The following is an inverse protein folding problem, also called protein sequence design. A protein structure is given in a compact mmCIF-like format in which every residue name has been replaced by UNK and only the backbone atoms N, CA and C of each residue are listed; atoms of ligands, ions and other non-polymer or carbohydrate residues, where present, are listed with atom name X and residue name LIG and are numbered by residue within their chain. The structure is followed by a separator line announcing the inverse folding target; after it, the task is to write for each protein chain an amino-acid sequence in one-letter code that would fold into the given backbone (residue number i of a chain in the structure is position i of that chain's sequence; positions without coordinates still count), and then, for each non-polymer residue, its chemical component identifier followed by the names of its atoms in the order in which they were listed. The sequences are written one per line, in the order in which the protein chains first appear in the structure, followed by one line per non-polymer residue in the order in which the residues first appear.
data_IF_317589617786
#
_entry.id   IF_317589617786
#
_cell.length_a   1.000
_cell.length_b   1.000
_cell.length_c   1.000
_cell.angle_alpha   90.00
_cell.angle_beta   90.00
_cell.angle_gamma   90.00
#
_symmetry.space_group_name_H-M   'P 1'
#
loop_
_entity.id
_entity.type
_entity.pdbx_description
1 polymer ?
#
# COMPACT_ATOMS: atom_id res chain seq x y z
N UNK A 1 -8.71 -12.89 -16.75
CA UNK A 1 -7.37 -12.38 -15.87
C UNK A 1 -7.43 -11.11 -14.90
N UNK A 2 -6.84 -10.25 -16.12
CA UNK A 2 -6.64 -9.01 -15.46
C UNK A 2 -7.68 -8.44 -15.35
N UNK A 3 -8.96 -8.00 -15.97
CA UNK A 3 -10.18 -7.82 -15.74
C UNK A 3 -10.57 -7.85 -14.14
N UNK A 4 -10.14 -9.30 -13.81
CA UNK A 4 -11.30 -9.50 -12.44
C UNK A 4 -10.15 -9.11 -11.39
N UNK A 5 -8.89 -9.36 -11.48
CA UNK A 5 -8.04 -8.67 -10.76
C UNK A 5 -8.44 -7.22 -10.34
N UNK A 6 -8.38 -6.67 -11.38
CA UNK A 6 -7.95 -4.93 -11.07
C UNK A 6 -9.92 -4.79 -10.50
N UNK A 7 -11.11 -5.87 -10.47
CA UNK A 7 -11.94 -5.60 -9.98
C UNK A 7 -12.04 -5.79 -9.02
N UNK A 8 -11.12 -7.15 -7.79
CA UNK A 8 -10.88 -7.07 -7.11
C UNK A 8 -10.33 -6.33 -6.22
N UNK A 9 -8.93 -5.65 -6.94
CA UNK A 9 -7.97 -4.38 -6.42
C UNK A 9 -9.04 -3.32 -5.60
N UNK A 10 -9.72 -2.97 -6.14
CA UNK A 10 -10.40 -1.56 -6.29
C UNK A 10 -11.33 -2.25 -4.91
N UNK A 11 -11.85 -3.05 -4.47
CA UNK A 11 -13.00 -3.51 -3.31
C UNK A 11 -12.03 -3.68 -2.04
N UNK A 12 -10.93 -3.08 -1.73
CA UNK A 12 -10.44 -3.76 -0.47
C UNK A 12 -10.84 -3.14 0.67
N UNK A 13 -10.98 -3.79 1.99
CA UNK A 13 -11.98 -3.33 3.20
C UNK A 13 -10.83 -3.80 4.01
N UNK A 14 -10.02 -4.63 3.93
CA UNK A 14 -9.17 -5.33 4.78
C UNK A 14 -7.93 -5.43 4.51
N UNK A 15 -6.83 -5.74 5.31
CA UNK A 15 -5.27 -5.78 4.98
C UNK A 15 -5.22 -7.63 4.75
N UNK A 16 -6.21 -8.25 5.13
CA UNK A 16 -6.50 -9.65 5.09
C UNK A 16 -6.66 -9.66 3.29
N UNK A 17 -7.48 -8.90 3.50
CA UNK A 17 -7.83 -9.12 1.33
C UNK A 17 -7.08 -8.67 0.31
N UNK A 18 -6.12 -7.94 0.73
CA UNK A 18 -5.33 -6.98 0.21
C UNK A 18 -4.49 -8.24 -0.25
N UNK A 19 -3.81 -9.05 1.16
CA UNK A 19 -3.00 -10.51 1.27
C UNK A 19 -3.52 -11.45 -0.02
N UNK A 20 -4.85 -11.82 0.57
CA UNK A 20 -5.39 -12.86 -0.12
C UNK A 20 -5.09 -12.56 -1.55
N UNK A 21 -5.28 -11.30 -2.24
CA UNK A 21 -5.20 -10.84 -3.42
C UNK A 21 -3.73 -11.24 -3.64
N UNK A 22 -2.59 -10.65 -3.36
CA UNK A 22 -1.52 -10.91 -3.66
C UNK A 22 -1.10 -11.98 -3.74
N UNK A 23 -1.86 -13.15 -2.96
CA UNK A 23 -1.16 -14.81 -3.10
C UNK A 23 -1.83 -15.15 -4.21
N UNK A 24 -3.25 -14.32 -4.45
CA UNK A 24 -4.48 -15.01 -5.76
C UNK A 24 -3.49 -15.34 -7.09
N UNK A 25 -3.18 -13.51 -7.26
CA UNK A 25 -2.98 -13.23 -8.63
C UNK A 25 -1.14 -12.87 -8.62
N UNK A 26 -0.58 -13.23 -7.68
CA UNK A 26 0.74 -13.29 -7.98
C UNK A 26 1.15 -14.20 -9.17
N UNK A 27 2.21 -12.94 -9.64
CA UNK A 27 2.54 -14.17 -11.49
C UNK A 27 1.52 -13.45 -12.66
N UNK A 28 0.81 -12.98 -12.50
CA UNK A 28 -0.79 -12.34 -12.96
C UNK A 28 -0.69 -10.89 -13.22
N UNK A 29 0.00 -10.17 -12.24
CA UNK A 29 -0.39 -8.65 -12.04
C UNK A 29 1.03 -8.17 -12.95
N UNK A 30 0.61 -7.50 -14.20
CA UNK A 30 1.32 -6.87 -15.06
C UNK A 30 0.85 -5.44 -14.67
N UNK A 31 1.77 -4.13 -15.79
CA UNK A 31 1.99 -3.00 -15.49
C UNK A 31 0.92 -2.28 -15.27
N UNK A 32 -0.63 -2.39 -16.16
CA UNK A 32 -1.75 -1.88 -15.96
C UNK A 32 -2.58 -2.51 -15.02
N UNK A 33 -2.52 -3.23 -14.37
CA UNK A 33 -2.99 -3.99 -13.08
C UNK A 33 -2.48 -3.35 -12.04
N UNK A 34 -1.20 -2.98 -11.91
CA UNK A 34 -0.03 -2.27 -11.00
C UNK A 34 -0.96 -1.05 -10.51
N UNK A 35 -1.35 -0.23 -11.09
CA UNK A 35 -1.56 1.03 -10.96
C UNK A 35 -2.79 1.15 -10.40
N UNK A 36 -3.56 0.41 -10.48
CA UNK A 36 -5.14 0.03 -10.06
C UNK A 36 -4.96 -0.75 -8.58
N UNK A 37 -3.91 -1.73 -8.20
CA UNK A 37 -3.70 -2.08 -7.31
C UNK A 37 -2.75 -1.17 -6.39
N UNK A 38 -1.92 -0.29 -6.84
CA UNK A 38 -0.73 0.67 -6.01
C UNK A 38 -2.28 1.84 -5.77
N UNK A 39 -3.18 2.37 -6.44
CA UNK A 39 -4.17 3.35 -5.75
C UNK A 39 -4.81 2.23 -4.35
N UNK A 40 -5.56 1.44 -5.13
CA UNK A 40 -6.08 0.50 -3.94
C UNK A 40 -4.80 0.35 -2.33
N UNK A 41 -4.20 0.04 -2.79
CA UNK A 41 -3.04 -0.20 -1.41
C UNK A 41 -2.78 1.14 -0.68
N UNK A 42 -2.84 2.25 -1.33
CA UNK A 42 -2.51 3.82 -0.87
C UNK A 42 -3.81 4.24 0.12
N UNK A 43 -4.49 4.12 -0.67
CA UNK A 43 -6.36 4.35 0.34
C UNK A 43 -6.25 3.35 1.25
N UNK A 44 -6.04 2.69 1.30
CA UNK A 44 -6.38 1.40 2.62
C UNK A 44 -5.09 1.56 3.41
N UNK A 45 -4.10 2.92 2.99
CA UNK A 45 -3.06 3.24 4.27
C UNK A 45 -3.99 4.87 4.87
N UNK A 46 -4.01 5.23 3.66
CA UNK A 46 -4.64 6.89 3.82
C UNK A 46 -6.28 6.79 4.71
N UNK A 47 -7.12 6.08 4.51
CA UNK A 47 -8.39 5.95 4.72
C UNK A 47 -8.88 4.80 5.92
N UNK A 48 -7.62 3.72 5.81
CA UNK A 48 -7.68 2.87 6.81
C UNK A 48 -6.60 2.97 8.08
N UNK A 49 -5.81 3.18 7.94
CA UNK A 49 -4.77 3.39 8.92
C UNK A 49 -4.82 2.92 10.57
N UNK A 50 -5.80 3.14 10.91
CA UNK A 50 -6.59 2.52 12.26
C UNK A 50 -6.29 0.92 11.96
N UNK A 51 -6.29 0.21 10.89
CA UNK A 51 -5.55 -1.27 10.78
C UNK A 51 -3.88 -1.22 10.32
N UNK A 52 -3.87 -0.65 10.22
CA UNK A 52 -2.30 -0.91 10.64
C UNK A 52 -1.75 -1.83 11.49
N UNK A 53 -2.46 -1.93 12.29
CA UNK A 53 -1.76 -3.29 13.44
C UNK A 53 -2.09 -4.83 12.19
N UNK A 54 -3.40 -5.00 11.52
CA UNK A 54 -3.70 -5.90 10.94
C UNK A 54 -2.50 -6.37 9.88
N UNK A 55 -1.91 -4.87 9.13
CA UNK A 55 -1.04 -5.01 8.35
C UNK A 55 0.58 -5.97 8.64
N UNK A 56 0.78 -5.00 9.91
CA UNK A 56 1.87 -5.45 10.30
C UNK A 56 2.40 -7.01 10.61
N UNK A 57 0.73 -7.16 11.04
CA UNK A 57 0.81 -8.95 12.26
C UNK A 57 0.93 -9.57 10.42
N UNK A 58 0.30 -9.52 9.80
CA UNK A 58 0.46 -10.11 7.94
C UNK A 58 1.54 -9.93 7.80
N UNK A 59 2.51 -8.55 7.65
CA UNK A 59 4.11 -8.76 7.66
C UNK A 59 5.07 -9.37 7.70
N UNK A 60 4.83 -10.03 9.32
CA UNK A 60 5.62 -10.65 9.87
C UNK A 60 5.73 -12.25 9.60
N UNK A 61 4.34 -12.49 9.14
CA UNK A 61 3.78 -13.98 8.49
C UNK A 61 4.97 -14.18 7.10
N UNK A 62 4.53 -13.03 6.48
CA UNK A 62 5.30 -13.36 5.31
C UNK A 62 5.87 -12.00 4.65
N UNK A 63 7.01 -11.95 4.62
CA UNK A 63 8.22 -11.06 4.03
C UNK A 63 7.39 -10.29 2.31
N UNK A 64 6.84 -11.20 1.73
CA UNK A 64 6.72 -10.96 0.02
C UNK A 64 5.70 -10.18 -0.35
N UNK A 65 4.81 -10.07 1.08
CA UNK A 65 3.63 -9.32 1.34
C UNK A 65 4.39 -7.65 1.40
N UNK A 66 5.06 -8.04 2.37
CA UNK A 66 5.60 -6.20 2.89
C UNK A 66 6.23 -5.83 1.39
N UNK A 67 7.02 -6.49 0.93
CA UNK A 67 7.88 -5.81 -0.27
C UNK A 67 6.36 -5.55 -1.25
N UNK A 68 5.16 -6.24 -1.33
CA UNK A 68 4.27 -6.04 -2.63
C UNK A 68 3.70 -4.76 -2.17
N UNK A 69 3.14 -4.54 -0.56
CA UNK A 69 2.30 -3.68 0.13
C UNK A 69 3.51 -1.93 -0.50
N UNK A 70 4.84 -1.92 -0.15
CA UNK A 70 5.69 -0.99 0.16
C UNK A 70 5.85 -0.64 -1.49
N UNK A 71 6.15 -1.64 -2.18
CA UNK A 71 6.12 -1.10 -4.16
C UNK A 71 5.08 -0.98 -4.66
N UNK A 72 3.91 -0.95 -3.64
CA UNK A 72 2.69 -0.31 -4.24
C UNK A 72 2.54 1.14 -3.87
N UNK A 73 3.53 1.65 -3.26
CA UNK A 73 3.26 3.29 -2.80
C UNK A 73 4.48 3.64 -4.09
N UNK A 74 3.63 3.98 -4.91
CA UNK A 74 4.21 4.55 -6.28
C UNK A 74 3.98 5.83 -6.37
N UNK A 75 4.57 6.62 -7.84
CA UNK A 75 4.24 8.34 -8.04
C UNK A 75 2.60 7.76 -9.40
N UNK A 76 2.21 7.01 -9.61
CA UNK A 76 1.03 6.46 -10.13
C UNK A 76 -0.16 7.14 -9.24
N UNK A 77 -0.03 7.08 -7.85
CA UNK A 77 -1.28 7.27 -6.91
C UNK A 77 -0.88 8.86 -6.58
N UNK A 78 -2.60 9.15 -6.49
CA UNK A 78 -2.85 10.38 -5.79
C UNK A 78 -1.46 11.18 -4.92
N UNK A 79 -1.29 12.46 -5.16
CA UNK A 79 -0.07 13.32 -4.49
C UNK A 79 -1.05 13.58 -3.11
N UNK A 80 -2.22 13.65 -2.98
CA UNK A 80 -2.83 13.94 -1.70
C UNK A 80 -2.71 13.12 -0.73
N UNK A 81 -2.92 11.40 -1.42
CA UNK A 81 -3.37 10.12 -0.46
C UNK A 81 -1.82 10.39 -0.34
N UNK A 82 -0.45 10.80 -0.57
CA UNK A 82 0.96 10.30 -0.16
C UNK A 82 0.95 11.61 0.70
N UNK A 83 1.03 12.61 0.60
CA UNK A 83 0.74 13.60 1.72
C UNK A 83 -0.35 13.27 3.30
N UNK A 84 -1.20 12.69 3.12
CA UNK A 84 -1.73 12.29 4.02
C UNK A 84 -1.96 11.08 5.05
N UNK A 85 -0.99 10.15 4.40
CA UNK A 85 -0.10 9.28 4.71
C UNK A 85 0.95 9.46 5.63
N UNK A 86 2.16 11.07 4.74
CA UNK A 86 2.75 11.22 5.79
C UNK A 86 2.68 11.98 6.94
N UNK A 87 1.41 12.20 6.91
CA UNK A 87 0.95 13.24 8.19
C UNK A 87 -0.20 12.42 9.16
N UNK A 88 0.02 11.12 8.58
CA UNK A 88 -0.58 9.96 9.57
C UNK A 88 0.26 9.24 10.15
N UNK A 89 1.55 8.82 9.18
CA UNK A 89 2.56 8.30 10.16
C UNK A 89 3.48 9.09 11.06
N UNK A 90 3.36 10.42 10.78
CA UNK A 90 4.17 11.21 11.45
C UNK A 90 3.39 11.62 12.62
N UNK A 91 1.91 11.86 12.77
CA UNK A 91 1.39 11.93 13.87
C UNK A 91 0.82 10.69 14.70
N UNK A 92 0.37 9.86 14.17
CA UNK A 92 -0.55 8.65 14.70
C UNK A 92 0.23 7.25 13.94
N UNK A 93 1.68 7.11 14.49
CA UNK A 93 1.92 6.20 14.16
C UNK A 93 1.87 5.24 15.34
N UNK A 94 1.50 3.69 15.66
CA UNK A 94 1.27 3.30 16.89
C UNK A 94 3.44 2.95 17.30
N UNK A 95 3.39 2.54 18.99
CA UNK A 95 4.50 2.65 18.82
C UNK A 95 5.58 1.35 18.90
N UNK A 96 4.49 0.30 18.81
CA UNK A 96 5.19 -1.00 18.30
C UNK A 96 4.85 -1.46 16.99
N UNK A 97 5.01 0.06 15.53
CA UNK A 97 5.01 0.17 14.73
C UNK A 97 6.03 1.12 13.52
N UNK A 98 6.70 1.74 14.29
CA UNK A 98 7.46 2.39 14.00
C UNK A 98 8.78 1.78 13.20
N UNK A 99 9.26 0.73 12.83
CA UNK A 99 9.75 0.28 11.25
C UNK A 99 8.93 0.69 10.47
N UNK A 100 8.01 0.20 10.82
CA UNK A 100 6.77 -0.39 9.61
C UNK A 100 6.57 1.39 9.04
N UNK A 101 5.99 1.99 9.80
CA UNK A 101 5.87 3.45 9.87
C UNK A 101 6.74 4.12 8.94
N UNK A 102 8.53 3.95 9.01
CA UNK A 102 9.78 4.42 8.35
C UNK A 102 9.50 4.02 7.32
N UNK A 103 9.28 3.00 6.93
CA UNK A 103 9.46 2.19 5.33
C UNK A 103 8.25 2.74 4.90
N UNK A 104 6.81 3.15 5.28
CA UNK A 104 6.07 3.20 4.69
C UNK A 104 6.05 4.74 4.55
N UNK A 105 6.89 5.75 5.27
CA UNK A 105 7.08 7.16 4.71
C UNK A 105 8.07 7.44 3.91
N UNK A 106 9.22 6.70 4.19
CA UNK A 106 10.55 6.81 3.17
C UNK A 106 10.01 6.80 1.41
N UNK A 107 9.18 5.66 1.63
CA UNK A 107 8.68 4.96 0.48
C UNK A 107 7.51 6.22 0.12
N UNK A 108 6.54 7.01 0.46
CA UNK A 108 5.51 7.63 0.18
C UNK A 108 6.36 9.35 -0.28
N UNK A 109 7.10 9.49 0.60
CA UNK A 109 8.05 10.73 0.02
C UNK A 109 8.39 10.78 -1.21
N UNK A 110 9.51 9.45 -1.25
CA UNK A 110 9.80 9.23 -2.17
C UNK A 110 9.34 8.99 -4.04
N UNK A 111 7.95 8.36 -3.78
CA UNK A 111 6.96 8.67 -4.43
C UNK A 111 6.64 10.17 -4.98
N UNK A 112 6.20 10.56 -4.43
CA UNK A 112 5.76 12.14 -3.86
C UNK A 112 6.60 13.04 -5.13
N UNK A 113 8.19 13.10 -4.32
CA UNK A 113 9.06 13.17 -5.18
C UNK A 113 9.71 13.10 -6.39
N UNK A 114 9.25 11.61 -7.07
CA UNK A 114 8.90 11.12 -8.29
C UNK A 114 7.91 11.99 -9.33
N UNK A 115 6.92 12.69 -8.17
CA UNK A 115 5.81 12.87 -9.03
C UNK A 115 6.57 14.87 -9.31
N UNK A 116 6.80 15.28 -8.64
CA UNK A 116 7.44 16.83 -9.09
C UNK A 116 8.72 16.63 -9.89
N UNK A 117 8.97 15.72 -10.39
CA UNK A 117 10.02 15.28 -11.31
C UNK A 117 9.34 15.31 -12.84
N UNK A 118 7.95 15.28 -12.70
CA UNK A 118 7.43 15.05 -14.01
C UNK A 118 6.54 16.57 -14.60
#
# INVERSE_FOLDING_TARGET
MYEKADNDAVRFKSWKQVYNYEKKYNGCIGSDTSEIVSESIVRMLADKWNQLPDLKNLIKKDRQFEAFVIFGIDSTVSGDDLLKIHNLETKQCPKDSKILCRKIDHQARKAYKEMDEF
#
